data_IF_508516096927
#
_entry.id   IF_508516096927
#
_cell.length_a   1.000
_cell.length_b   1.000
_cell.length_c   1.000
_cell.angle_alpha   90.00
_cell.angle_beta   90.00
_cell.angle_gamma   90.00
#
_symmetry.space_group_name_H-M   'P 1'
#
loop_
_entity.id
_entity.type
_entity.pdbx_description
1 polymer ?
#
# COMPACT_ATOMS: atom_id res chain seq x y z
N UNK A 1 -2.44 -16.36 0.07
CA UNK A 1 -2.22 -15.33 -1.37
C UNK A 1 -0.54 -15.05 -1.13
N UNK A 2 -0.03 -14.82 -1.50
CA UNK A 2 1.84 -14.82 -1.61
C UNK A 2 1.77 -13.04 -2.19
N UNK A 3 2.16 -12.63 -0.85
CA UNK A 3 2.34 -10.94 -0.92
C UNK A 3 3.73 -10.42 -1.13
N UNK A 4 3.97 -9.07 -1.22
CA UNK A 4 4.54 -8.19 -1.55
C UNK A 4 4.46 -7.46 -0.83
N UNK A 5 5.02 -7.21 0.74
CA UNK A 5 4.98 -6.03 1.61
C UNK A 5 6.07 -4.63 1.41
N UNK A 6 5.58 -3.72 0.51
CA UNK A 6 6.81 -2.46 0.44
C UNK A 6 6.08 -1.20 1.28
N UNK A 7 6.94 -0.92 2.10
CA UNK A 7 6.53 0.18 2.99
C UNK A 7 6.16 -0.61 4.21
N UNK A 8 6.64 -1.25 4.93
CA UNK A 8 5.94 -2.50 5.58
C UNK A 8 6.74 -1.56 6.67
N UNK A 9 7.45 -0.84 7.14
CA UNK A 9 7.28 -0.27 8.23
C UNK A 9 7.90 -1.46 9.69
N UNK A 10 6.85 -0.88 10.67
CA UNK A 10 6.68 -2.44 11.83
C UNK A 10 5.70 -3.37 11.73
N UNK A 11 5.17 -3.81 10.04
CA UNK A 11 4.32 -4.74 10.00
C UNK A 11 3.03 -4.30 9.91
N UNK A 12 2.51 -3.52 9.90
CA UNK A 12 0.78 -3.04 9.70
C UNK A 12 -0.15 -4.01 9.27
N UNK A 13 0.60 -4.76 7.90
CA UNK A 13 -0.32 -5.44 7.15
C UNK A 13 -0.21 -6.83 7.55
N UNK A 14 0.97 -7.43 8.10
CA UNK A 14 1.81 -8.06 8.25
C UNK A 14 0.56 -8.72 9.90
N UNK A 15 0.36 -7.76 10.35
CA UNK A 15 -0.60 -8.08 12.05
C UNK A 15 -1.61 -7.89 11.66
N UNK A 16 -2.29 -6.98 10.81
CA UNK A 16 -3.24 -6.96 10.55
C UNK A 16 -4.46 -8.43 9.49
N UNK A 17 -3.40 -8.58 9.00
CA UNK A 17 -4.06 -9.87 7.91
C UNK A 17 -3.10 -11.37 7.58
N UNK A 18 -2.90 -11.90 9.07
CA UNK A 18 -2.75 -12.98 9.35
C UNK A 18 -2.21 -14.19 8.47
N UNK A 19 -3.30 -13.83 7.41
CA UNK A 19 -3.81 -15.17 6.40
C UNK A 19 -2.85 -15.00 5.10
N UNK A 20 -2.31 -13.56 4.91
CA UNK A 20 -1.35 -13.39 4.08
C UNK A 20 -0.30 -14.07 4.40
N UNK A 21 0.24 -14.92 2.98
CA UNK A 21 1.89 -15.12 3.15
C UNK A 21 2.66 -13.78 2.88
N UNK A 22 2.75 -13.65 3.30
CA UNK A 22 4.25 -12.14 3.37
C UNK A 22 5.70 -13.14 2.98
N UNK A 23 5.62 -12.95 1.82
CA UNK A 23 7.04 -13.46 1.16
C UNK A 23 7.80 -12.90 1.38
N UNK A 24 8.07 -11.21 1.09
CA UNK A 24 9.37 -10.14 1.98
C UNK A 24 8.61 -8.96 2.27
N UNK A 25 9.12 -8.10 3.52
CA UNK A 25 8.99 -7.02 3.89
C UNK A 25 10.05 -5.86 3.00
N UNK A 26 10.07 -4.72 3.01
CA UNK A 26 10.48 -4.16 2.84
C UNK A 26 10.64 -2.90 2.86
N UNK A 27 11.71 -1.94 3.68
CA UNK A 27 11.59 -0.78 4.09
C UNK A 27 12.93 0.01 3.62
N UNK A 28 12.91 1.42 4.40
CA UNK A 28 14.42 1.77 4.34
C UNK A 28 14.89 1.97 5.62
N UNK A 29 13.76 1.98 6.48
CA UNK A 29 14.11 2.15 8.03
C UNK A 29 14.35 1.11 9.05
N UNK A 30 15.79 1.24 9.71
CA UNK A 30 16.47 -0.29 10.44
C UNK A 30 15.24 0.25 11.49
N UNK A 31 15.21 1.01 12.25
CA UNK A 31 14.14 0.57 13.65
C UNK A 31 13.01 -0.15 13.41
N UNK A 32 12.44 -0.07 12.32
CA UNK A 32 10.94 -0.48 11.89
C UNK A 32 11.38 -1.77 11.32
N UNK A 33 12.33 -2.48 10.98
CA UNK A 33 12.74 -3.88 10.63
C UNK A 33 13.08 -4.63 12.10
N UNK A 34 13.99 -3.72 12.64
CA UNK A 34 13.94 -4.15 14.39
C UNK A 34 12.91 -4.93 15.17
N UNK A 35 11.70 -3.80 14.77
CA UNK A 35 10.44 -4.10 15.61
C UNK A 35 9.59 -5.15 14.79
N UNK A 36 9.74 -5.16 13.15
CA UNK A 36 9.26 -6.21 12.48
C UNK A 36 9.46 -7.60 12.85
N UNK A 37 10.69 -7.85 12.92
CA UNK A 37 11.51 -9.00 13.46
C UNK A 37 11.08 -9.62 14.72
N UNK A 38 10.89 -8.39 15.55
CA UNK A 38 10.42 -9.00 17.12
C UNK A 38 9.38 -9.68 17.08
N UNK A 39 8.19 -9.68 16.08
CA UNK A 39 6.92 -9.87 15.63
C UNK A 39 6.87 -10.72 14.59
N UNK A 40 7.64 -11.14 13.60
CA UNK A 40 7.38 -11.60 12.41
C UNK A 40 8.44 -12.45 11.70
N UNK A 41 8.52 -13.91 11.74
CA UNK A 41 9.82 -14.20 11.08
C UNK A 41 9.67 -13.97 9.11
N UNK A 42 9.23 -13.30 8.81
CA UNK A 42 8.95 -12.95 7.25
C UNK A 42 10.83 -12.00 6.92
N UNK A 43 11.03 -13.07 6.07
CA UNK A 43 12.44 -12.29 5.47
C UNK A 43 12.11 -10.60 5.29
N UNK A 44 12.98 -9.90 5.81
CA UNK A 44 13.06 -8.25 5.83
C UNK A 44 14.14 -7.58 4.62
N UNK A 45 13.75 -6.87 4.05
CA UNK A 45 14.58 -6.58 2.88
C UNK A 45 15.16 -5.08 3.80
N UNK A 46 15.90 -4.35 3.94
CA UNK A 46 16.58 -3.08 4.15
C UNK A 46 16.79 -2.24 2.88
N UNK A 47 16.22 -2.04 2.22
CA UNK A 47 16.13 -1.50 0.93
C UNK A 47 15.43 0.01 0.71
N UNK A 48 16.38 0.88 -0.51
CA UNK A 48 15.78 1.79 -0.53
C UNK A 48 14.46 1.73 -2.24
N UNK A 49 13.27 1.84 -1.87
CA UNK A 49 12.76 1.34 -3.30
C UNK A 49 12.51 2.46 -4.33
N UNK A 50 12.79 2.98 -4.32
CA UNK A 50 13.33 3.93 -5.57
C UNK A 50 14.53 3.38 -6.52
N UNK A 51 15.44 2.34 -5.83
CA UNK A 51 16.48 2.03 -6.49
C UNK A 51 16.38 0.30 -6.86
N UNK A 52 15.23 0.20 -5.99
CA UNK A 52 14.81 -1.67 -6.47
C UNK A 52 14.75 -2.14 -7.87
N UNK A 53 15.18 -2.87 -8.13
CA UNK A 53 15.24 -3.35 -9.50
C UNK A 53 14.20 -4.10 -9.70
N UNK A 54 13.17 -3.99 -10.63
CA UNK A 54 11.95 -4.44 -10.61
C UNK A 54 12.45 -6.52 -11.31
N UNK A 55 13.64 -6.62 -11.59
CA UNK A 55 13.96 -8.16 -11.64
C UNK A 55 14.01 -8.76 -10.00
N UNK A 56 14.31 -7.94 -9.67
CA UNK A 56 14.36 -8.26 -8.01
C UNK A 56 12.75 -8.69 -6.92
N UNK A 57 12.20 -7.72 -8.28
CA UNK A 57 10.76 -7.55 -7.59
C UNK A 57 9.79 -8.84 -8.25
N UNK A 58 10.03 -9.17 -9.18
CA UNK A 58 9.50 -10.00 -10.10
C UNK A 58 9.87 -11.33 -9.55
N UNK A 59 11.31 -11.75 -8.98
CA UNK A 59 11.41 -12.60 -8.22
C UNK A 59 11.19 -13.05 -7.25
N UNK A 60 10.36 -12.27 -6.28
CA UNK A 60 9.71 -12.49 -5.04
C UNK A 60 8.73 -13.62 -5.75
N UNK A 61 7.75 -13.40 -6.63
CA UNK A 61 6.43 -14.17 -7.31
C UNK A 61 5.60 -13.91 -6.08
N UNK A 62 5.68 -13.07 -6.03
CA UNK A 62 4.38 -12.41 -5.02
C UNK A 62 3.28 -12.27 -6.27
N UNK A 63 1.63 -12.58 -5.44
CA UNK A 63 0.75 -12.65 -6.35
C UNK A 63 -0.18 -11.15 -6.25
N UNK A 64 0.31 -10.95 -4.68
CA UNK A 64 -0.43 -9.07 -4.47
C UNK A 64 1.09 -8.51 -3.68
N UNK A 65 1.01 -7.33 -4.59
CA UNK A 65 1.97 -6.21 -3.64
C UNK A 65 1.00 -5.06 -2.94
N UNK A 66 1.31 -5.07 -2.03
CA UNK A 66 0.36 -3.90 -0.99
C UNK A 66 1.93 -3.28 -0.76
N UNK A 67 1.32 -1.72 -0.63
CA UNK A 67 2.12 -0.43 -0.70
C UNK A 67 1.38 0.50 -0.01
N UNK A 68 1.98 0.96 0.51
CA UNK A 68 1.44 1.89 2.33
C UNK A 68 3.01 3.34 1.61
N UNK A 69 2.90 4.22 0.43
CA UNK A 69 4.08 4.89 0.62
C UNK A 69 3.76 6.23 1.49
N UNK A 70 4.90 6.88 1.60
CA UNK A 70 4.88 8.31 2.06
C UNK A 70 3.54 9.04 1.71
N UNK A 71 2.84 9.23 3.14
CA UNK A 71 1.66 10.42 2.42
C UNK A 71 1.99 11.88 2.82
N UNK A 72 3.17 12.30 3.13
CA UNK A 72 3.95 13.89 3.23
C UNK A 72 3.36 14.56 2.14
N UNK A 73 3.57 14.40 0.85
CA UNK A 73 3.42 14.57 -0.93
C UNK A 73 2.39 15.21 -0.87
N UNK A 74 1.23 14.68 0.28
CA UNK A 74 -0.17 14.42 -0.25
C UNK A 74 -1.04 15.19 0.66
N UNK A 75 -0.37 15.49 1.82
CA UNK A 75 -1.54 15.65 3.21
C UNK A 75 -1.58 17.52 3.00
N UNK A 76 -2.34 18.13 3.75
CA UNK A 76 -2.67 19.31 3.74
C UNK A 76 -1.83 20.12 4.50
N UNK A 77 -1.11 19.44 5.06
CA UNK A 77 0.03 20.24 6.10
C UNK A 77 1.63 19.93 5.31
N UNK A 78 1.59 19.11 5.28
CA UNK A 78 2.91 18.98 3.88
C UNK A 78 3.13 20.22 2.45
N UNK A 79 3.57 19.73 2.22
CA UNK A 79 4.35 21.20 0.97
C UNK A 79 3.25 20.53 -0.77
N UNK A 80 2.65 19.94 -0.24
CA UNK A 80 1.93 19.72 -1.91
C UNK A 80 2.57 19.40 -3.51
N UNK A 81 3.43 19.29 -2.38
CA UNK A 81 4.47 19.25 -3.94
C UNK A 81 4.32 17.82 -4.97
N UNK A 82 3.33 17.12 -4.62
CA UNK A 82 3.24 15.99 -5.28
C UNK A 82 4.42 14.93 -5.66
N UNK A 83 4.48 14.88 -7.07
CA UNK A 83 4.81 14.22 -7.69
C UNK A 83 6.55 14.64 -7.53
N UNK A 84 6.58 15.96 -7.36
CA UNK A 84 7.60 16.57 -7.36
C UNK A 84 8.21 16.93 -6.03
N UNK A 85 7.58 16.10 -4.80
CA UNK A 85 7.86 15.79 -3.57
C UNK A 85 9.59 14.68 -3.59
N UNK A 86 10.44 14.62 -3.52
CA UNK A 86 11.71 13.63 -3.09
C UNK A 86 11.31 12.05 -2.70
N UNK A 87 10.39 12.66 -1.60
CA UNK A 87 9.29 11.41 -1.38
C UNK A 87 8.56 10.58 -2.02
N UNK A 88 8.27 11.19 -3.09
CA UNK A 88 7.01 10.25 -3.97
C UNK A 88 8.12 9.88 -4.82
N UNK A 89 9.34 9.97 -5.22
CA UNK A 89 10.47 9.06 -6.20
C UNK A 89 9.93 7.68 -5.88
N UNK A 90 10.11 6.88 -4.85
CA UNK A 90 10.29 5.97 -4.52
C UNK A 90 9.15 5.05 -5.44
N UNK A 91 7.87 5.69 -5.24
CA UNK A 91 6.41 5.09 -5.07
C UNK A 91 6.00 5.35 -7.18
N UNK A 92 6.46 6.83 -7.61
CA UNK A 92 6.62 6.73 -8.91
C UNK A 92 7.75 5.56 -9.50
N UNK A 93 8.83 5.24 -8.83
CA UNK A 93 9.16 3.87 -9.58
C UNK A 93 8.91 3.08 -9.59
N UNK A 94 8.41 2.70 -8.47
CA UNK A 94 7.52 1.50 -8.33
C UNK A 94 5.83 1.22 -9.26
N UNK A 95 5.53 2.28 -9.36
CA UNK A 95 4.17 2.52 -10.17
C UNK A 95 4.96 1.79 -11.62
N UNK A 96 6.41 2.59 -11.97
CA UNK A 96 6.81 1.68 -13.30
C UNK A 96 7.36 0.61 -13.14
N UNK A 97 7.47 0.03 -11.65
CA UNK A 97 7.96 -1.46 -11.91
C UNK A 97 6.56 -2.11 -11.97
N UNK A 98 5.33 -2.25 -11.52
CA UNK A 98 3.63 -2.74 -11.97
C UNK A 98 3.77 -2.63 -13.01
N UNK A 99 3.68 -1.59 -13.72
CA UNK A 99 3.91 -1.85 -15.30
C UNK A 99 4.69 -2.85 -15.77
N UNK A 100 5.79 -3.03 -15.43
CA UNK A 100 6.83 -4.33 -16.05
C UNK A 100 6.96 -5.75 -15.75
N UNK A 101 6.20 -5.96 -14.39
CA UNK A 101 6.50 -6.92 -13.48
C UNK A 101 4.84 -7.53 -14.10
N UNK A 102 4.03 -6.46 -13.64
CA UNK A 102 2.72 -7.26 -13.88
C UNK A 102 2.19 -8.08 -12.84
N UNK A 103 2.24 -8.12 -10.98
CA UNK A 103 1.48 -8.65 -10.47
C UNK A 103 0.01 -8.63 -10.46
N UNK A 104 -0.24 -10.05 -10.19
CA UNK A 104 -2.04 -10.02 -10.86
C UNK A 104 -2.86 -9.06 -9.67
N UNK A 105 -2.29 -8.88 -8.19
CA UNK A 105 -2.96 -7.79 -7.77
C UNK A 105 -2.08 -6.38 -7.22
N UNK A 106 -2.77 -5.30 -6.89
CA UNK A 106 -1.56 -4.37 -6.26
C UNK A 106 -2.68 -3.50 -5.61
N UNK A 107 -2.54 -3.75 -4.28
CA UNK A 107 -2.83 -2.50 -3.55
C UNK A 107 -2.04 -1.16 -2.57
N UNK A 108 -2.96 0.03 -3.06
CA UNK A 108 -1.82 1.05 -2.56
C UNK A 108 -3.10 1.66 -1.29
N UNK A 109 -2.72 2.09 -0.28
CA UNK A 109 -2.94 3.26 0.94
C UNK A 109 -2.35 4.18 1.20
N UNK A 110 -2.88 5.24 1.15
CA UNK A 110 -3.00 6.30 1.34
C UNK A 110 -3.67 6.93 2.22
N UNK A 111 -3.45 8.70 2.16
CA UNK A 111 -4.33 9.49 2.90
C UNK A 111 -5.39 10.01 1.60
N UNK A 112 -6.40 10.53 1.87
CA UNK A 112 -7.80 10.68 1.30
C UNK A 112 -7.07 11.70 0.44
N UNK A 113 -6.39 12.77 0.57
CA UNK A 113 -5.88 13.68 -0.11
C UNK A 113 -4.80 12.93 -1.48
N UNK A 114 -4.89 12.10 -1.49
CA UNK A 114 -4.03 11.11 -2.57
C UNK A 114 -4.79 11.34 -3.90
N UNK A 115 -5.83 10.95 -4.08
CA UNK A 115 -7.16 10.96 -4.91
C UNK A 115 -7.03 11.86 -5.81
N UNK A 116 -6.84 12.92 -5.61
CA UNK A 116 -6.55 14.32 -6.13
C UNK A 116 -5.44 14.93 -6.73
N UNK A 117 -4.55 13.99 -6.19
CA UNK A 117 -2.84 14.24 -6.66
C UNK A 117 -2.69 13.89 -8.13
N UNK A 118 -1.49 14.65 -8.56
CA UNK A 118 -1.21 13.87 -9.91
C UNK A 118 -0.59 12.17 -10.05
N UNK A 119 0.17 12.35 -8.82
CA UNK A 119 0.49 10.68 -8.70
C UNK A 119 -0.37 9.86 -8.80
N UNK A 120 -1.59 10.06 -8.20
CA UNK A 120 -2.60 8.85 -8.50
C UNK A 120 -3.07 9.16 -9.86
N UNK A 121 -2.99 10.30 -10.45
CA UNK A 121 -3.43 10.46 -12.11
C UNK A 121 -2.43 9.58 -12.96
N UNK A 122 -1.31 9.94 -13.14
CA UNK A 122 -0.09 8.98 -13.43
C UNK A 122 -0.43 7.62 -13.22
N UNK A 123 -0.60 6.65 -12.05
CA UNK A 123 -0.87 5.39 -11.48
C UNK A 123 -1.69 4.87 -12.27
N UNK A 124 -2.89 5.34 -12.26
CA UNK A 124 -4.24 4.95 -13.14
C UNK A 124 -3.68 4.93 -14.71
N UNK A 125 -3.38 5.92 -15.45
CA UNK A 125 -3.05 5.70 -16.96
C UNK A 125 -2.06 4.90 -17.14
N UNK A 126 -0.79 4.46 -16.11
CA UNK A 126 -0.05 3.37 -16.61
C UNK A 126 -0.44 2.25 -16.33
N UNK A 127 -1.07 1.90 -15.31
CA UNK A 127 -2.00 0.74 -14.68
C UNK A 127 -2.83 0.08 -15.71
N UNK A 128 -3.44 1.19 -16.32
CA UNK A 128 -4.52 0.98 -16.89
C UNK A 128 -4.20 0.69 -18.14
N UNK A 129 -3.18 1.31 -18.84
CA UNK A 129 -2.21 0.91 -19.64
C UNK A 129 -1.92 -0.55 -20.01
N UNK A 130 -1.31 -0.97 -18.85
CA UNK A 130 -0.94 -2.41 -18.69
C UNK A 130 -2.07 -3.60 -18.26
N UNK A 131 -3.49 -2.46 -18.66
CA UNK A 131 -4.62 -3.52 -18.76
C UNK A 131 -4.82 -4.39 -17.02
N UNK A 132 -4.46 -2.99 -15.93
CA UNK A 132 -5.32 -3.09 -15.04
C UNK A 132 -6.76 -2.91 -15.26
N UNK A 133 -7.66 -3.47 -14.04
CA UNK A 133 -8.62 -2.46 -13.77
C UNK A 133 -8.77 -1.89 -12.19
N UNK A 134 -9.15 -0.77 -12.06
CA UNK A 134 -8.50 -0.09 -10.50
C UNK A 134 -9.95 0.11 -10.30
N UNK A 135 -10.16 0.00 -8.76
CA UNK A 135 -11.13 0.55 -8.08
C UNK A 135 -10.64 1.37 -6.93
N UNK A 136 -11.00 2.34 -6.87
CA UNK A 136 -11.00 3.13 -5.66
C UNK A 136 -11.57 3.48 -4.54
N UNK A 137 -11.25 3.24 -3.16
CA UNK A 137 -12.12 2.81 -2.25
C UNK A 137 -11.77 3.88 -0.86
N UNK A 138 -12.57 4.91 -0.14
CA UNK A 138 -12.42 5.27 0.71
C UNK A 138 -13.19 4.38 2.10
N UNK A 139 -11.66 4.21 2.71
CA UNK A 139 -12.89 3.83 4.20
C UNK A 139 -12.60 4.67 5.22
N UNK A 140 -13.19 4.83 6.46
CA UNK A 140 -12.47 4.86 7.95
C UNK A 140 -12.89 3.87 8.87
N UNK A 141 -11.99 3.69 9.56
CA UNK A 141 -12.23 3.03 10.96
C UNK A 141 -13.91 3.11 11.48
N UNK A 142 -14.14 4.31 11.34
CA UNK A 142 -15.47 4.75 12.59
C UNK A 142 -16.80 4.18 11.68
N UNK A 143 -16.23 3.55 10.27
CA UNK A 143 -17.47 2.56 9.58
C UNK A 143 -17.42 1.61 9.52
N UNK A 144 -16.35 0.79 10.08
CA UNK A 144 -16.02 -0.46 10.87
C UNK A 144 -16.09 -0.74 12.26
N UNK A 145 -16.76 0.25 13.18
CA UNK A 145 -16.98 0.31 14.44
C UNK A 145 -15.91 0.82 15.44
N UNK A 146 -15.03 0.94 14.67
CA UNK A 146 -13.97 1.41 16.20
C UNK A 146 -13.50 2.88 16.16
N UNK A 147 -13.46 3.09 17.70
CA UNK A 147 -13.52 4.59 17.94
C UNK A 147 -12.59 5.63 17.06
N UNK A 148 -11.79 5.31 16.35
CA UNK A 148 -10.83 6.34 15.66
C UNK A 148 -11.11 6.66 14.19
N UNK A 149 -10.81 8.36 14.40
CA UNK A 149 -11.52 8.64 12.72
C UNK A 149 -9.87 9.11 11.67
N UNK A 150 -9.89 8.25 11.37
CA UNK A 150 -8.68 7.66 10.33
C UNK A 150 -8.51 7.33 8.89
N UNK A 151 -9.52 8.21 8.32
CA UNK A 151 -9.85 7.99 6.73
C UNK A 151 -8.78 8.00 5.57
N UNK A 152 -8.93 6.86 4.98
CA UNK A 152 -7.89 6.26 3.99
C UNK A 152 -8.34 5.69 2.73
N UNK A 153 -7.53 6.05 1.65
CA UNK A 153 -7.98 5.63 0.48
C UNK A 153 -7.09 4.35 0.13
N UNK A 154 -7.83 3.38 -0.73
CA UNK A 154 -7.19 2.08 -1.29
C UNK A 154 -7.56 1.89 -2.68
N UNK A 155 -6.39 2.09 -3.24
CA UNK A 155 -6.48 1.85 -4.88
C UNK A 155 -6.43 -0.10 -5.00
N UNK A 156 -7.38 -0.67 -5.63
CA UNK A 156 -7.28 -1.63 -5.84
C UNK A 156 -6.41 -1.96 -7.37
N UNK A 157 -5.87 -2.57 -7.79
CA UNK A 157 -5.71 -2.90 -9.20
C UNK A 157 -5.21 -4.07 -9.18
N UNK A 158 -5.97 -4.94 -10.81
CA UNK A 158 -6.11 -6.43 -10.31
C UNK A 158 -6.01 -6.51 -12.12
N UNK A 159 -5.46 -7.61 -12.28
CA UNK A 159 -5.39 -8.00 -14.10
C UNK A 159 -6.86 -8.74 -14.54
N UNK A 160 -7.39 -9.52 -13.25
CA UNK A 160 -8.68 -10.49 -13.70
C UNK A 160 -10.02 -9.13 -13.27
N UNK A 161 -10.84 -9.56 -13.13
CA UNK A 161 -12.20 -9.01 -12.24
C UNK A 161 -12.02 -8.88 -11.29
N UNK A 162 -12.31 -7.40 -11.28
CA UNK A 162 -12.33 -6.91 -9.42
C UNK A 162 -13.43 -7.58 -9.26
N UNK A 163 -13.93 -8.32 -7.74
CA UNK A 163 -14.59 -8.52 -6.66
C UNK A 163 -15.32 -6.81 -6.45
N UNK A 164 -16.65 -7.48 -5.95
CA UNK A 164 -17.86 -6.04 -5.50
C UNK A 164 -17.11 -6.12 -4.06
N UNK A 165 -16.54 -5.23 -3.74
CA UNK A 165 -16.54 -5.31 -2.61
C UNK A 165 -17.59 -4.47 -1.33
N UNK A 166 -17.62 -5.54 -0.75
CA UNK A 166 -19.36 -5.32 0.30
C UNK A 166 -18.52 -4.73 1.59
N UNK A 167 -19.01 -3.70 2.10
CA UNK A 167 -18.61 -3.67 3.65
C UNK A 167 -20.18 -3.42 4.59
N UNK A 168 -19.98 -4.14 4.73
CA UNK A 168 -21.28 -4.09 6.32
C UNK A 168 -20.80 -2.99 7.46
N UNK A 169 -21.56 -1.82 7.74
CA UNK A 169 -21.33 -0.61 8.76
C UNK A 169 -21.39 -1.77 9.98
N UNK A 170 -20.75 -1.56 10.79
CA UNK A 170 -20.60 -1.79 12.09
C UNK A 170 -20.68 -0.56 13.14
N UNK A 171 -21.79 -0.88 14.28
CA UNK A 171 -22.03 0.21 15.13
C UNK A 171 -20.79 0.82 15.78
N UNK A 172 -20.61 1.67 16.14
CA UNK A 172 -19.94 2.40 17.18
C UNK A 172 -19.54 1.49 18.20
N UNK A 173 -18.71 0.56 18.47
CA UNK A 173 -18.70 0.41 20.03
C UNK A 173 -17.99 1.44 21.03
N UNK A 174 -18.40 1.46 22.28
CA UNK A 174 -17.65 2.32 23.15
C UNK A 174 -16.36 1.56 23.73
N UNK A 175 -15.79 2.92 23.84
CA UNK A 175 -14.51 2.97 24.30
C UNK A 175 -13.89 1.65 25.49
N UNK A 176 -14.77 1.14 26.50
CA UNK A 176 -14.80 0.22 26.80
C UNK A 176 -14.80 -1.08 26.51
N UNK A 177 -14.91 -1.64 25.50
CA UNK A 177 -15.59 -2.58 24.19
C UNK A 177 -14.24 -3.23 23.75
N UNK A 178 -13.42 -2.34 24.17
CA UNK A 178 -11.82 -2.27 23.01
C UNK A 178 -10.70 -3.05 24.21
#
# INVERSE_FOLDING_TARGET
MKTLELYAGIGGLSAACPWLEIVHAVDINADSRDWYQLNFDTPYALRELQSVPAKWLEEQRADLWWMSPPCTPYTRRGNQNDSNDPRAQSFLHLIDCVQHVQPPWVVVENVVGFESSRTHGFLKDKWEQAGYRIETLTKCPTELGWPMRRPRIYVVASRSNLPSFRFTNSPKLPLHAY
#
